data_IF_371863702757
#
_entry.id   IF_371863702757
#
_cell.length_a   1.000
_cell.length_b   1.000
_cell.length_c   1.000
_cell.angle_alpha   90.00
_cell.angle_beta   90.00
_cell.angle_gamma   90.00
#
_symmetry.space_group_name_H-M   'P 1'
#
loop_
_entity.id
_entity.type
_entity.pdbx_description
1 polymer ?
2 branched ?
3 non-polymer ?
4 non-polymer ?
5 water ?
#
# COMPACT_ATOMS: atom_id res chain seq x y z
N UNK A 38 18.02 -3.39 -21.36
CA UNK A 38 17.11 -4.47 -21.84
C UNK A 38 15.61 -4.14 -21.73
N UNK A 39 15.25 -3.09 -20.98
CA UNK A 39 13.83 -2.78 -20.73
C UNK A 39 13.15 -3.77 -19.78
N UNK A 40 13.95 -4.39 -18.90
CA UNK A 40 13.44 -5.33 -17.91
C UNK A 40 13.81 -4.98 -16.44
N UNK A 41 14.61 -3.94 -16.23
CA UNK A 41 15.11 -3.60 -14.91
C UNK A 41 14.05 -3.04 -13.99
N UNK A 42 14.28 -3.18 -12.69
CA UNK A 42 13.40 -2.62 -11.70
C UNK A 42 13.40 -1.10 -11.75
N UNK A 43 12.22 -0.52 -11.45
CA UNK A 43 12.11 0.92 -11.31
C UNK A 43 11.98 1.30 -9.86
N UNK A 44 12.88 2.15 -9.38
CA UNK A 44 12.96 2.52 -7.97
C UNK A 44 12.20 3.80 -7.63
N UNK A 45 11.38 4.27 -8.58
CA UNK A 45 10.41 5.33 -8.33
C UNK A 45 8.97 4.79 -8.45
N UNK A 46 8.84 3.46 -8.37
CA UNK A 46 7.56 2.77 -8.43
C UNK A 46 7.39 1.99 -7.14
N UNK A 47 6.34 2.34 -6.39
CA UNK A 47 6.10 1.85 -5.03
C UNK A 47 4.85 1.01 -5.02
N UNK A 48 4.92 -0.24 -4.59
CA UNK A 48 3.75 -1.08 -4.61
C UNK A 48 3.35 -1.45 -3.18
N UNK A 49 2.10 -1.08 -2.82
CA UNK A 49 1.63 -1.28 -1.44
C UNK A 49 1.42 -2.76 -1.12
N UNK A 50 2.11 -3.23 -0.08
CA UNK A 50 2.25 -4.63 0.28
C UNK A 50 1.72 -4.86 1.70
N UNK A 51 0.98 -5.95 1.87
CA UNK A 51 0.35 -6.29 3.13
C UNK A 51 0.93 -7.62 3.61
N UNK A 52 1.40 -7.62 4.86
CA UNK A 52 2.06 -8.78 5.51
C UNK A 52 1.23 -9.39 6.62
N UNK A 53 -0.08 -9.24 6.52
CA UNK A 53 -0.99 -9.58 7.60
C UNK A 53 -1.68 -10.94 7.44
N UNK A 54 -1.31 -11.72 6.42
CA UNK A 54 -1.94 -13.00 6.16
C UNK A 54 -1.26 -14.09 6.96
N UNK A 55 -1.99 -15.12 7.38
CA UNK A 55 -1.36 -16.27 8.03
C UNK A 55 -1.70 -17.58 7.33
N UNK A 56 -0.90 -18.61 7.58
CA UNK A 56 -1.22 -19.96 7.13
C UNK A 56 -0.97 -20.94 8.25
N UNK A 57 -1.63 -22.08 8.18
CA UNK A 57 -1.43 -23.12 9.16
C UNK A 57 0.03 -23.56 9.16
N UNK A 58 0.65 -23.59 7.97
CA UNK A 58 2.03 -24.05 7.83
C UNK A 58 2.99 -23.26 8.72
N UNK A 59 2.85 -21.94 8.72
CA UNK A 59 3.78 -21.09 9.46
C UNK A 59 3.19 -20.47 10.74
N UNK A 60 1.96 -19.97 10.65
CA UNK A 60 1.35 -19.21 11.75
C UNK A 60 0.44 -20.06 12.61
N UNK A 61 0.11 -21.24 12.12
CA UNK A 61 -0.86 -22.07 12.80
C UNK A 61 -2.27 -21.52 12.75
N UNK A 62 -2.52 -20.60 11.84
CA UNK A 62 -3.83 -19.98 11.70
C UNK A 62 -3.93 -19.15 10.42
N UNK A 63 -5.17 -18.98 9.96
CA UNK A 63 -5.51 -18.23 8.74
C UNK A 63 -5.94 -16.75 8.95
N UNK A 64 -5.01 -16.01 9.54
CA UNK A 64 -5.21 -14.58 9.80
C UNK A 64 -5.49 -13.83 8.50
N UNK A 65 -6.45 -12.92 8.59
CA UNK A 65 -6.93 -12.07 7.50
C UNK A 65 -7.71 -12.82 6.42
N UNK A 66 -7.34 -14.05 6.07
CA UNK A 66 -8.22 -14.85 5.20
C UNK A 66 -9.58 -15.00 5.89
N UNK A 67 -9.54 -15.16 7.23
CA UNK A 67 -10.70 -14.97 8.10
C UNK A 67 -10.78 -13.48 8.47
N UNK A 68 -11.98 -12.92 8.43
CA UNK A 68 -12.11 -11.47 8.68
C UNK A 68 -13.54 -11.16 9.08
N UNK A 69 -13.71 -10.24 10.00
CA UNK A 69 -15.06 -9.76 10.35
C UNK A 69 -15.71 -9.06 9.17
N UNK A 70 -17.01 -9.22 9.06
CA UNK A 70 -17.80 -8.50 8.07
C UNK A 70 -18.24 -7.20 8.73
N UNK A 71 -18.01 -6.09 8.07
CA UNK A 71 -18.35 -4.79 8.63
C UNK A 71 -19.86 -4.53 8.60
N UNK A 72 -20.43 -4.00 9.69
CA UNK A 72 -21.83 -3.57 9.63
C UNK A 72 -21.95 -2.36 8.69
N UNK A 73 -23.14 -2.18 8.18
CA UNK A 73 -23.44 -1.05 7.31
C UNK A 73 -23.52 0.22 8.17
N UNK A 74 -22.65 1.22 7.95
CA UNK A 74 -22.72 2.44 8.78
C UNK A 74 -24.05 3.18 8.67
N UNK A 75 -24.82 2.94 7.61
CA UNK A 75 -26.15 3.53 7.47
C UNK A 75 -27.29 2.52 7.71
N UNK A 76 -26.98 1.35 8.32
CA UNK A 76 -28.00 0.29 8.29
C UNK A 76 -28.70 0.06 9.64
N UNK A 77 -28.47 0.94 10.58
CA UNK A 77 -29.19 0.90 11.86
C UNK A 77 -28.60 -0.06 12.88
N UNK A 78 -29.25 -0.12 14.04
CA UNK A 78 -28.76 -0.90 15.17
C UNK A 78 -29.16 -2.35 15.08
N UNK A 79 -28.47 -3.18 15.85
CA UNK A 79 -28.79 -4.58 15.95
C UNK A 79 -28.34 -5.46 14.80
N UNK A 80 -27.41 -4.97 13.98
CA UNK A 80 -26.86 -5.78 12.90
C UNK A 80 -25.94 -6.86 13.50
N UNK A 81 -25.99 -8.05 12.91
CA UNK A 81 -25.11 -9.15 13.33
C UNK A 81 -24.46 -9.66 12.05
N UNK A 82 -23.51 -8.89 11.53
CA UNK A 82 -22.94 -9.18 10.20
C UNK A 82 -22.16 -10.49 10.12
N UNK A 83 -21.60 -10.93 11.24
CA UNK A 83 -20.84 -12.17 11.26
C UNK A 83 -19.42 -12.00 10.72
N UNK A 84 -18.85 -13.14 10.35
CA UNK A 84 -17.45 -13.21 9.95
C UNK A 84 -17.29 -14.14 8.78
N UNK A 85 -16.27 -13.88 7.99
CA UNK A 85 -15.84 -14.84 6.99
C UNK A 85 -14.80 -15.75 7.63
N UNK A 86 -15.00 -17.07 7.52
CA UNK A 86 -14.21 -17.97 8.38
C UNK A 86 -12.78 -18.27 7.92
N UNK A 87 -12.42 -17.91 6.69
CA UNK A 87 -11.07 -18.18 6.21
C UNK A 87 -10.81 -19.66 5.97
N UNK A 88 -11.86 -20.40 5.62
CA UNK A 88 -11.72 -21.79 5.17
C UNK A 88 -11.23 -21.79 3.73
N UNK A 89 -10.89 -22.96 3.21
CA UNK A 89 -10.50 -23.02 1.81
C UNK A 89 -11.60 -22.48 0.90
N UNK A 90 -12.83 -22.79 1.27
CA UNK A 90 -13.98 -22.44 0.48
C UNK A 90 -14.38 -20.96 0.60
N UNK A 91 -14.15 -20.37 1.77
CA UNK A 91 -14.67 -19.03 2.09
C UNK A 91 -13.62 -18.12 2.74
N UNK A 92 -13.01 -17.30 1.90
CA UNK A 92 -11.97 -16.35 2.32
C UNK A 92 -12.47 -14.93 2.14
N UNK A 93 -11.79 -14.00 2.80
CA UNK A 93 -12.19 -12.60 2.86
C UNK A 93 -11.70 -11.79 1.67
N UNK A 94 -12.13 -12.23 0.49
CA UNK A 94 -11.81 -11.58 -0.78
C UNK A 94 -12.89 -11.97 -1.77
N UNK A 95 -13.12 -11.08 -2.74
CA UNK A 95 -13.96 -11.45 -3.88
C UNK A 95 -13.18 -12.24 -4.95
N UNK A 96 -11.83 -12.26 -4.85
CA UNK A 96 -10.93 -13.01 -5.71
C UNK A 96 -10.26 -14.13 -4.89
N UNK A 97 -9.47 -14.97 -5.57
CA UNK A 97 -8.84 -16.10 -4.92
C UNK A 97 -7.37 -16.18 -5.32
N UNK A 98 -6.44 -16.13 -4.35
CA UNK A 98 -5.02 -16.14 -4.68
C UNK A 98 -4.54 -17.40 -5.39
N UNK A 99 -3.69 -17.23 -6.41
CA UNK A 99 -2.98 -18.36 -7.00
C UNK A 99 -2.17 -19.13 -5.96
N UNK A 100 -1.63 -18.43 -4.97
CA UNK A 100 -0.83 -19.08 -3.94
C UNK A 100 -1.64 -19.63 -2.78
N UNK A 101 -2.98 -19.55 -2.85
CA UNK A 101 -3.86 -20.07 -1.80
C UNK A 101 -3.82 -19.20 -0.54
N UNK A 102 -4.25 -19.80 0.57
CA UNK A 102 -4.29 -19.13 1.87
C UNK A 102 -2.91 -19.13 2.49
N UNK A 103 -2.08 -18.23 2.00
CA UNK A 103 -0.68 -18.25 2.36
C UNK A 103 -0.38 -17.49 3.67
N UNK A 104 0.77 -17.81 4.25
CA UNK A 104 1.29 -17.06 5.36
C UNK A 104 2.29 -16.02 4.87
N UNK A 105 2.12 -14.79 5.36
CA UNK A 105 3.10 -13.74 5.12
C UNK A 105 4.42 -13.97 5.84
N UNK A 106 4.47 -14.96 6.75
CA UNK A 106 5.70 -15.37 7.45
C UNK A 106 6.40 -16.55 6.79
N UNK A 107 5.85 -17.07 5.69
CA UNK A 107 6.43 -18.25 5.03
C UNK A 107 7.55 -17.78 4.10
N UNK A 108 8.83 -18.09 4.41
CA UNK A 108 9.91 -17.63 3.53
C UNK A 108 9.75 -18.07 2.06
N UNK A 109 9.09 -19.20 1.80
CA UNK A 109 8.95 -19.65 0.44
C UNK A 109 7.88 -18.80 -0.32
N UNK A 110 6.85 -18.33 0.38
CA UNK A 110 5.90 -17.36 -0.21
C UNK A 110 6.62 -16.06 -0.48
N UNK A 111 7.44 -15.62 0.45
CA UNK A 111 8.12 -14.34 0.27
C UNK A 111 9.03 -14.38 -0.96
N UNK A 112 9.73 -15.50 -1.15
CA UNK A 112 10.55 -15.67 -2.34
C UNK A 112 9.74 -15.46 -3.62
N UNK A 113 8.60 -16.15 -3.67
CA UNK A 113 7.68 -16.05 -4.80
C UNK A 113 7.18 -14.62 -5.01
N UNK A 114 6.80 -13.94 -3.94
CA UNK A 114 6.40 -12.56 -4.07
C UNK A 114 7.51 -11.69 -4.63
N UNK A 115 8.75 -11.89 -4.20
CA UNK A 115 9.83 -11.06 -4.74
C UNK A 115 10.03 -11.33 -6.23
N UNK A 116 9.89 -12.59 -6.65
CA UNK A 116 9.95 -12.89 -8.08
C UNK A 116 8.80 -12.22 -8.86
N UNK A 117 7.63 -12.08 -8.23
CA UNK A 117 6.51 -11.35 -8.83
C UNK A 117 6.81 -9.86 -8.95
N UNK A 118 7.45 -9.27 -7.93
CA UNK A 118 7.88 -7.86 -8.03
C UNK A 118 8.87 -7.69 -9.18
N UNK A 119 9.81 -8.63 -9.35
CA UNK A 119 10.74 -8.57 -10.48
C UNK A 119 9.99 -8.62 -11.81
N UNK A 120 9.00 -9.49 -11.92
CA UNK A 120 8.23 -9.57 -13.16
C UNK A 120 7.46 -8.25 -13.42
N UNK A 121 6.96 -7.61 -12.37
CA UNK A 121 6.23 -6.37 -12.50
C UNK A 121 7.11 -5.14 -12.69
N UNK A 122 8.42 -5.30 -12.43
CA UNK A 122 9.40 -4.20 -12.48
C UNK A 122 9.25 -3.15 -11.39
N UNK A 123 8.53 -3.53 -10.32
CA UNK A 123 8.27 -2.62 -9.21
C UNK A 123 9.42 -2.72 -8.21
N UNK A 124 10.26 -1.68 -8.14
CA UNK A 124 11.44 -1.74 -7.33
C UNK A 124 11.29 -1.49 -5.84
N UNK A 125 10.15 -0.93 -5.42
CA UNK A 125 9.95 -0.62 -4.00
C UNK A 125 8.68 -1.27 -3.48
N UNK A 126 8.83 -2.02 -2.40
CA UNK A 126 7.75 -2.65 -1.67
C UNK A 126 7.43 -1.73 -0.49
N UNK A 127 6.19 -1.20 -0.48
CA UNK A 127 5.76 -0.22 0.55
C UNK A 127 4.92 -1.00 1.59
N UNK A 128 5.60 -1.38 2.67
CA UNK A 128 5.11 -2.33 3.65
C UNK A 128 4.18 -1.72 4.67
N UNK A 129 2.95 -2.22 4.75
CA UNK A 129 2.01 -1.83 5.80
C UNK A 129 2.67 -2.00 7.16
N UNK A 130 2.48 -1.02 8.04
CA UNK A 130 3.13 -1.04 9.36
C UNK A 130 2.16 -0.55 10.41
N UNK A 131 1.77 -1.48 11.31
CA UNK A 131 0.69 -1.26 12.27
C UNK A 131 1.17 -1.13 13.72
N UNK A 132 2.48 -1.11 13.92
CA UNK A 132 3.04 -0.94 15.26
C UNK A 132 2.47 -2.00 16.23
N UNK A 133 2.58 -3.25 15.83
CA UNK A 133 2.01 -4.34 16.62
C UNK A 133 2.82 -4.66 17.88
N UNK A 134 4.11 -4.26 17.93
CA UNK A 134 4.96 -4.47 19.10
C UNK A 134 4.92 -5.94 19.51
N UNK A 135 5.17 -6.81 18.56
CA UNK A 135 5.20 -8.23 18.82
C UNK A 135 6.27 -8.89 18.01
N UNK A 136 6.77 -9.95 18.60
CA UNK A 136 7.84 -10.74 18.05
C UNK A 136 7.56 -11.21 16.62
N UNK A 137 6.31 -11.60 16.37
CA UNK A 137 6.00 -12.18 15.07
C UNK A 137 6.08 -11.13 13.96
N UNK A 138 5.74 -9.86 14.27
CA UNK A 138 5.90 -8.67 13.35
C UNK A 138 7.37 -8.47 13.04
N UNK A 139 8.17 -8.44 14.10
CA UNK A 139 9.60 -8.22 13.93
C UNK A 139 10.21 -9.30 13.03
N UNK A 140 9.81 -10.54 13.26
CA UNK A 140 10.34 -11.63 12.43
C UNK A 140 9.95 -11.42 10.95
N UNK A 141 8.69 -11.12 10.71
CA UNK A 141 8.21 -10.94 9.37
C UNK A 141 8.94 -9.79 8.63
N UNK A 142 9.11 -8.65 9.31
CA UNK A 142 9.80 -7.54 8.66
C UNK A 142 11.23 -7.94 8.24
N UNK A 143 11.94 -8.65 9.13
CA UNK A 143 13.27 -9.12 8.76
C UNK A 143 13.27 -10.08 7.60
N UNK A 144 12.32 -10.99 7.59
CA UNK A 144 12.20 -11.94 6.46
C UNK A 144 11.93 -11.22 5.15
N UNK A 145 11.07 -10.22 5.19
CA UNK A 145 10.75 -9.45 3.97
C UNK A 145 11.97 -8.68 3.47
N UNK A 146 12.67 -8.00 4.36
CA UNK A 146 13.87 -7.29 3.95
C UNK A 146 14.91 -8.25 3.33
N UNK A 147 15.11 -9.39 3.97
CA UNK A 147 16.08 -10.36 3.45
C UNK A 147 15.69 -10.88 2.07
N UNK A 148 14.41 -11.22 1.91
CA UNK A 148 13.97 -11.76 0.61
C UNK A 148 14.05 -10.69 -0.46
N UNK A 149 13.63 -9.48 -0.14
CA UNK A 149 13.71 -8.37 -1.08
C UNK A 149 15.15 -8.18 -1.56
N UNK A 150 16.11 -8.19 -0.65
CA UNK A 150 17.47 -7.89 -1.05
C UNK A 150 18.02 -8.90 -2.05
N UNK A 151 17.59 -10.15 -1.96
CA UNK A 151 18.08 -11.16 -2.90
C UNK A 151 17.73 -10.84 -4.34
N UNK A 152 16.69 -10.04 -4.55
CA UNK A 152 16.21 -9.65 -5.86
C UNK A 152 16.40 -8.16 -6.15
N UNK A 153 17.17 -7.47 -5.30
CA UNK A 153 17.47 -6.04 -5.44
C UNK A 153 16.21 -5.16 -5.29
N UNK A 154 15.20 -5.68 -4.60
CA UNK A 154 14.02 -4.88 -4.29
C UNK A 154 14.29 -4.11 -3.00
N UNK A 155 13.73 -2.92 -2.92
CA UNK A 155 13.86 -2.07 -1.74
C UNK A 155 12.55 -2.06 -0.97
N UNK A 156 12.63 -1.71 0.32
CA UNK A 156 11.47 -1.70 1.20
C UNK A 156 11.39 -0.35 1.88
N UNK A 157 10.18 0.22 1.87
CA UNK A 157 9.86 1.38 2.70
C UNK A 157 8.62 1.05 3.51
N UNK A 158 8.32 1.87 4.51
CA UNK A 158 7.18 1.63 5.40
C UNK A 158 6.02 2.56 5.12
N UNK A 159 4.83 1.96 5.19
CA UNK A 159 3.53 2.63 5.06
C UNK A 159 2.94 2.69 6.47
N UNK A 160 3.05 3.87 7.09
CA UNK A 160 2.72 4.03 8.51
C UNK A 160 1.21 4.18 8.66
N UNK A 161 0.61 3.17 9.27
CA UNK A 161 -0.84 3.06 9.39
C UNK A 161 -1.36 3.80 10.62
N UNK A 162 -2.70 3.97 10.72
CA UNK A 162 -3.30 4.71 11.85
C UNK A 162 -3.44 3.81 13.06
N UNK A 163 -2.31 3.54 13.69
CA UNK A 163 -2.27 2.69 14.90
C UNK A 163 -2.84 3.47 16.11
N UNK A 164 -3.21 2.77 17.19
CA UNK A 164 -3.86 3.43 18.33
C UNK A 164 -3.04 4.55 18.94
N UNK A 165 -3.67 5.70 19.14
CA UNK A 165 -3.03 6.87 19.75
C UNK A 165 -1.83 7.38 18.96
N UNK A 166 -1.77 7.07 17.65
CA UNK A 166 -0.72 7.63 16.81
C UNK A 166 -0.71 9.16 16.99
N UNK A 167 0.48 9.71 17.16
CA UNK A 167 0.66 11.15 17.34
C UNK A 167 2.07 11.47 16.93
N UNK A 168 2.45 12.75 16.83
CA UNK A 168 3.77 13.04 16.27
C UNK A 168 4.92 12.60 17.17
N UNK A 169 4.69 12.50 18.49
CA UNK A 169 5.76 12.08 19.40
C UNK A 169 6.05 10.58 19.24
N UNK A 170 5.01 9.74 19.30
CA UNK A 170 5.28 8.33 19.07
C UNK A 170 5.63 8.04 17.62
N UNK A 171 5.18 8.84 16.66
CA UNK A 171 5.66 8.68 15.29
C UNK A 171 7.14 8.92 15.22
N UNK A 172 7.62 9.99 15.88
CA UNK A 172 9.06 10.23 15.87
C UNK A 172 9.79 9.04 16.46
N UNK A 173 9.32 8.57 17.61
CA UNK A 173 9.97 7.45 18.30
C UNK A 173 10.02 6.21 17.41
N UNK A 174 8.96 5.97 16.65
CA UNK A 174 8.88 4.83 15.77
C UNK A 174 9.72 4.99 14.52
N UNK A 175 9.80 6.21 13.97
CA UNK A 175 10.72 6.49 12.87
C UNK A 175 12.15 6.25 13.32
N UNK A 176 12.52 6.75 14.50
CA UNK A 176 13.83 6.50 15.05
C UNK A 176 14.09 5.01 15.17
N UNK A 177 13.14 4.25 15.70
CA UNK A 177 13.31 2.81 15.86
C UNK A 177 13.49 2.11 14.53
N UNK A 178 12.67 2.45 13.54
CA UNK A 178 12.76 1.78 12.25
C UNK A 178 14.06 2.10 11.52
N UNK A 179 14.50 3.36 11.59
CA UNK A 179 15.78 3.72 10.96
C UNK A 179 16.95 3.06 11.70
N UNK A 180 16.88 3.04 13.04
CA UNK A 180 17.95 2.42 13.82
C UNK A 180 18.03 0.91 13.55
N UNK A 181 16.88 0.24 13.56
CA UNK A 181 16.82 -1.23 13.41
C UNK A 181 17.18 -1.67 12.01
N UNK A 182 16.64 -0.96 11.02
CA UNK A 182 16.65 -1.43 9.62
C UNK A 182 17.46 -0.57 8.67
N UNK A 183 17.92 0.60 9.11
CA UNK A 183 18.57 1.55 8.20
C UNK A 183 19.84 1.07 7.54
N UNK A 184 20.54 0.12 8.18
CA UNK A 184 21.74 -0.44 7.57
C UNK A 184 21.46 -1.70 6.77
N UNK A 185 20.21 -2.15 6.69
CA UNK A 185 19.88 -3.29 5.86
C UNK A 185 20.02 -2.88 4.40
N UNK A 186 20.65 -3.70 3.56
CA UNK A 186 20.83 -3.31 2.16
C UNK A 186 19.54 -3.06 1.37
N UNK A 187 18.40 -3.61 1.82
CA UNK A 187 17.14 -3.39 1.15
C UNK A 187 16.38 -2.17 1.63
N UNK A 188 16.85 -1.49 2.66
CA UNK A 188 16.14 -0.31 3.18
C UNK A 188 16.17 0.80 2.13
N UNK A 189 15.00 1.29 1.74
CA UNK A 189 14.93 2.27 0.66
C UNK A 189 15.47 3.65 1.04
N UNK A 190 16.26 4.26 0.15
CA UNK A 190 16.60 5.66 0.27
C UNK A 190 16.48 6.34 -1.08
N UNK A 191 16.05 7.60 -1.05
CA UNK A 191 16.00 8.48 -2.22
C UNK A 191 16.93 9.65 -1.89
N UNK A 192 17.99 9.80 -2.70
CA UNK A 192 19.01 10.84 -2.49
C UNK A 192 19.47 10.91 -1.02
N UNK A 193 19.70 9.73 -0.45
CA UNK A 193 20.18 9.60 0.90
C UNK A 193 19.15 9.58 2.01
N UNK A 194 17.87 9.80 1.70
CA UNK A 194 16.83 9.88 2.72
C UNK A 194 15.91 8.69 2.68
N UNK A 195 15.59 8.11 3.84
CA UNK A 195 14.44 7.20 3.89
C UNK A 195 13.14 7.88 3.42
N UNK A 196 12.12 7.07 3.13
CA UNK A 196 10.81 7.59 2.72
C UNK A 196 9.71 6.84 3.47
N UNK A 197 8.74 7.56 4.00
CA UNK A 197 7.56 6.97 4.62
C UNK A 197 6.30 7.50 3.96
N UNK A 198 5.35 6.60 3.71
CA UNK A 198 3.97 6.99 3.39
C UNK A 198 3.18 7.04 4.69
N UNK A 199 2.38 8.08 4.88
CA UNK A 199 1.59 8.24 6.10
C UNK A 199 0.10 8.15 5.77
N UNK A 200 -0.50 7.00 6.06
CA UNK A 200 -1.91 6.80 5.76
C UNK A 200 -2.78 7.60 6.72
N UNK A 201 -3.87 8.20 6.20
CA UNK A 201 -4.84 8.97 6.96
C UNK A 201 -4.07 10.04 7.80
N UNK A 202 -3.09 10.70 7.14
CA UNK A 202 -2.36 11.78 7.79
C UNK A 202 -3.22 12.97 8.24
N UNK A 203 -4.42 13.09 7.65
CA UNK A 203 -5.43 14.08 8.09
C UNK A 203 -5.96 13.89 9.50
N UNK A 204 -5.78 12.71 10.08
CA UNK A 204 -6.19 12.48 11.45
C UNK A 204 -5.29 13.25 12.44
N UNK A 205 -4.20 13.92 11.96
CA UNK A 205 -3.31 14.68 12.82
C UNK A 205 -3.27 16.11 12.27
N UNK A 206 -3.48 17.09 13.15
CA UNK A 206 -3.52 18.47 12.78
C UNK A 206 -2.18 18.96 12.22
N UNK A 207 -2.22 19.90 11.26
CA UNK A 207 -0.96 20.50 10.79
C UNK A 207 -0.11 21.13 11.88
N UNK A 208 -0.72 21.72 12.91
CA UNK A 208 0.09 22.28 13.98
C UNK A 208 0.91 21.22 14.72
N UNK A 209 0.42 20.00 14.80
CA UNK A 209 1.20 18.89 15.36
C UNK A 209 2.26 18.45 14.35
N UNK A 210 1.89 18.22 13.10
CA UNK A 210 2.87 17.84 12.09
C UNK A 210 4.06 18.80 12.04
N UNK A 211 3.79 20.11 12.16
CA UNK A 211 4.85 21.13 12.07
C UNK A 211 5.94 20.88 13.09
N UNK A 212 5.56 20.35 14.26
CA UNK A 212 6.55 20.11 15.33
C UNK A 212 7.57 19.05 14.94
N UNK A 213 7.13 18.11 14.10
CA UNK A 213 7.97 17.01 13.63
C UNK A 213 8.68 17.33 12.32
N UNK A 214 8.03 18.10 11.45
CA UNK A 214 8.42 18.21 10.04
C UNK A 214 8.92 19.57 9.60
N UNK A 215 8.64 20.65 10.34
CA UNK A 215 9.30 21.91 10.03
C UNK A 215 10.75 21.85 10.50
N UNK A 216 11.68 22.51 9.78
CA UNK A 216 13.05 22.56 10.29
C UNK A 216 13.17 23.20 11.67
N UNK A 217 12.20 24.03 12.05
CA UNK A 217 12.19 24.67 13.37
C UNK A 217 11.31 23.98 14.38
N UNK A 218 10.70 22.87 13.99
CA UNK A 218 9.77 22.22 14.90
C UNK A 218 10.40 21.73 16.20
N UNK A 219 9.59 21.73 17.24
CA UNK A 219 9.98 21.36 18.58
C UNK A 219 10.67 20.00 18.68
N UNK A 220 10.21 19.05 17.87
CA UNK A 220 10.77 17.69 17.85
C UNK A 220 11.16 17.31 16.42
N UNK A 221 11.77 18.27 15.72
CA UNK A 221 12.00 18.07 14.30
C UNK A 221 12.90 16.86 14.03
N UNK A 222 12.62 16.21 12.89
CA UNK A 222 13.57 15.28 12.30
C UNK A 222 14.45 15.92 11.25
N UNK A 223 14.16 17.17 10.85
CA UNK A 223 14.96 17.79 9.78
C UNK A 223 16.38 18.04 10.29
N UNK A 224 17.37 17.78 9.45
CA UNK A 224 18.78 17.94 9.78
C UNK A 224 19.28 17.00 10.87
N UNK A 225 18.54 15.95 11.15
CA UNK A 225 18.97 14.94 12.10
C UNK A 225 19.30 13.64 11.36
N UNK A 226 19.81 12.68 12.12
CA UNK A 226 20.05 11.34 11.60
C UNK A 226 18.79 10.63 11.15
N UNK A 227 17.64 11.16 11.56
CA UNK A 227 16.35 10.50 11.33
C UNK A 227 15.48 11.22 10.35
N UNK A 228 16.08 12.14 9.59
CA UNK A 228 15.35 12.88 8.55
C UNK A 228 14.85 11.86 7.51
N UNK A 229 13.71 12.18 6.88
CA UNK A 229 13.09 11.29 5.92
C UNK A 229 12.15 12.10 5.03
N UNK A 230 11.86 11.56 3.85
CA UNK A 230 10.80 12.09 3.00
C UNK A 230 9.47 11.58 3.53
N UNK A 231 8.59 12.49 3.89
CA UNK A 231 7.30 12.16 4.51
C UNK A 231 6.22 12.48 3.50
N UNK A 232 5.51 11.45 3.08
CA UNK A 232 4.51 11.54 2.01
C UNK A 232 3.13 11.37 2.63
N UNK A 233 2.36 12.46 2.71
CA UNK A 233 1.05 12.44 3.33
C UNK A 233 -0.05 12.09 2.35
N UNK A 234 -1.21 11.75 2.89
CA UNK A 234 -2.34 11.33 2.07
C UNK A 234 -3.20 12.54 1.67
N UNK A 235 -3.17 12.91 0.40
CA UNK A 235 -4.06 13.95 -0.14
C UNK A 235 -5.43 13.35 -0.38
N UNK A 236 -6.45 13.82 0.34
CA UNK A 236 -7.82 13.32 0.21
C UNK A 236 -8.72 14.25 -0.60
N UNK A 237 -9.12 15.36 0.02
CA UNK A 237 -10.22 16.18 -0.47
C UNK A 237 -9.78 17.34 -1.39
N UNK A 238 -10.54 18.44 -1.40
CA UNK A 238 -10.33 19.49 -2.40
C UNK A 238 -9.07 20.28 -2.13
N UNK A 239 -8.54 20.95 -3.17
CA UNK A 239 -7.36 21.79 -3.00
C UNK A 239 -7.49 22.87 -1.92
N UNK A 240 -8.68 23.42 -1.74
CA UNK A 240 -8.87 24.47 -0.75
C UNK A 240 -8.50 24.00 0.66
N UNK A 241 -8.72 22.71 0.93
CA UNK A 241 -8.36 22.09 2.19
C UNK A 241 -6.93 21.52 2.13
N UNK A 242 -6.61 20.80 1.09
CA UNK A 242 -5.37 20.02 1.07
C UNK A 242 -4.13 20.86 0.86
N UNK A 243 -4.21 21.93 0.05
CA UNK A 243 -3.02 22.74 -0.21
C UNK A 243 -2.46 23.34 1.09
N UNK A 244 -3.31 24.06 1.87
CA UNK A 244 -2.74 24.59 3.12
C UNK A 244 -2.35 23.49 4.11
N UNK A 245 -3.08 22.37 4.13
CA UNK A 245 -2.72 21.26 5.02
C UNK A 245 -1.28 20.81 4.73
N UNK A 246 -1.00 20.50 3.46
CA UNK A 246 0.32 19.96 3.08
C UNK A 246 1.42 20.98 3.38
N UNK A 247 1.17 22.24 3.05
CA UNK A 247 2.18 23.28 3.32
C UNK A 247 2.41 23.48 4.80
N UNK A 248 1.33 23.62 5.57
CA UNK A 248 1.43 23.92 7.00
C UNK A 248 1.93 22.73 7.81
N UNK A 249 1.73 21.51 7.30
CA UNK A 249 2.23 20.30 7.95
C UNK A 249 3.69 20.00 7.61
N UNK A 250 4.23 20.65 6.56
CA UNK A 250 5.62 20.45 6.14
C UNK A 250 5.90 19.03 5.61
N UNK A 251 4.89 18.42 5.00
CA UNK A 251 5.14 17.17 4.27
C UNK A 251 6.04 17.43 3.08
N UNK A 252 6.83 16.41 2.74
CA UNK A 252 7.67 16.49 1.53
C UNK A 252 6.92 16.17 0.27
N UNK A 253 5.76 15.54 0.39
CA UNK A 253 4.99 15.16 -0.78
C UNK A 253 3.67 14.55 -0.36
N UNK A 254 2.97 13.98 -1.34
CA UNK A 254 1.68 13.43 -1.10
C UNK A 254 1.36 12.33 -2.08
N UNK A 255 0.49 11.41 -1.63
CA UNK A 255 -0.02 10.30 -2.44
C UNK A 255 -1.53 10.26 -2.24
N UNK A 256 -2.20 9.38 -2.99
CA UNK A 256 -3.67 9.40 -3.01
C UNK A 256 -4.33 8.10 -2.54
N UNK A 257 -3.57 7.00 -2.56
CA UNK A 257 -3.93 5.64 -2.15
C UNK A 257 -5.07 4.98 -2.90
N UNK A 258 -6.28 5.56 -2.86
CA UNK A 258 -7.46 4.78 -3.21
C UNK A 258 -7.43 4.30 -4.65
N UNK A 259 -7.72 3.00 -4.82
CA UNK A 259 -7.71 2.42 -6.15
C UNK A 259 -8.97 2.74 -6.93
N UNK A 260 -10.06 3.11 -6.25
CA UNK A 260 -11.33 3.40 -6.87
C UNK A 260 -11.41 4.84 -7.34
N UNK A 261 -11.48 5.03 -8.66
CA UNK A 261 -11.54 6.37 -9.20
C UNK A 261 -12.74 7.12 -8.67
N UNK A 262 -12.56 8.37 -8.30
CA UNK A 262 -13.65 9.19 -7.84
C UNK A 262 -14.00 9.05 -6.38
N UNK A 263 -13.36 8.14 -5.65
CA UNK A 263 -13.67 7.98 -4.22
C UNK A 263 -13.39 9.27 -3.44
N UNK A 264 -12.28 9.91 -3.78
CA UNK A 264 -11.94 11.22 -3.24
C UNK A 264 -11.54 12.13 -4.41
N UNK A 265 -11.41 13.43 -4.14
CA UNK A 265 -10.81 14.35 -5.12
C UNK A 265 -9.43 13.82 -5.56
N UNK A 266 -8.63 13.40 -4.59
CA UNK A 266 -7.29 12.96 -4.88
C UNK A 266 -7.22 11.71 -5.75
N UNK A 267 -8.22 10.82 -5.63
CA UNK A 267 -8.27 9.61 -6.42
C UNK A 267 -9.13 9.77 -7.67
N UNK A 268 -9.32 11.01 -8.12
CA UNK A 268 -9.98 11.32 -9.38
C UNK A 268 -8.90 11.73 -10.38
N UNK A 269 -8.53 10.83 -11.33
CA UNK A 269 -7.33 11.10 -12.11
C UNK A 269 -7.33 12.34 -12.99
N UNK A 270 -8.50 12.84 -13.37
CA UNK A 270 -8.54 14.09 -14.11
C UNK A 270 -8.01 15.30 -13.29
N UNK A 271 -7.86 15.16 -11.97
CA UNK A 271 -7.23 16.19 -11.16
C UNK A 271 -5.71 16.11 -11.11
N UNK A 272 -5.12 15.05 -11.64
CA UNK A 272 -3.71 14.82 -11.43
C UNK A 272 -2.77 15.82 -12.12
N UNK A 273 -3.13 16.29 -13.31
CA UNK A 273 -2.32 17.33 -13.95
C UNK A 273 -2.20 18.56 -13.05
N UNK A 274 -3.33 19.01 -12.52
CA UNK A 274 -3.39 20.19 -11.64
C UNK A 274 -2.65 19.95 -10.33
N UNK A 275 -2.81 18.76 -9.77
CA UNK A 275 -2.12 18.42 -8.53
C UNK A 275 -0.60 18.42 -8.73
N UNK A 276 -0.15 17.88 -9.87
CA UNK A 276 1.28 17.87 -10.16
C UNK A 276 1.82 19.29 -10.36
N UNK A 277 1.07 20.15 -11.05
CA UNK A 277 1.49 21.54 -11.24
C UNK A 277 1.69 22.22 -9.90
N UNK A 278 0.73 22.04 -8.98
CA UNK A 278 0.85 22.62 -7.64
C UNK A 278 2.08 22.05 -6.90
N UNK A 279 2.25 20.72 -6.97
CA UNK A 279 3.40 20.09 -6.33
C UNK A 279 4.70 20.70 -6.83
N UNK A 280 4.85 20.83 -8.15
CA UNK A 280 6.10 21.34 -8.70
C UNK A 280 6.33 22.79 -8.24
N UNK A 281 5.27 23.60 -8.24
CA UNK A 281 5.36 25.00 -7.81
C UNK A 281 5.76 25.14 -6.34
N UNK A 282 5.46 24.13 -5.52
CA UNK A 282 5.65 24.21 -4.09
C UNK A 282 6.73 23.26 -3.56
N UNK A 283 7.52 22.68 -4.47
CA UNK A 283 8.62 21.82 -4.09
C UNK A 283 8.21 20.54 -3.39
N UNK A 284 7.04 20.02 -3.74
CA UNK A 284 6.52 18.78 -3.18
C UNK A 284 6.58 17.64 -4.19
N UNK A 285 6.71 16.42 -3.67
CA UNK A 285 6.71 15.21 -4.48
C UNK A 285 5.32 14.58 -4.55
N UNK A 286 4.73 14.53 -5.72
CA UNK A 286 3.42 13.90 -5.91
C UNK A 286 3.61 12.47 -6.42
N UNK A 287 3.04 11.52 -5.68
CA UNK A 287 3.15 10.10 -5.99
C UNK A 287 1.71 9.56 -6.14
N UNK A 288 1.06 9.80 -7.28
CA UNK A 288 -0.32 9.32 -7.43
C UNK A 288 -0.40 7.81 -7.31
N UNK A 289 -1.53 7.32 -6.79
CA UNK A 289 -1.75 5.89 -6.65
C UNK A 289 -2.68 5.39 -7.75
N UNK A 290 -2.25 4.32 -8.41
CA UNK A 290 -3.01 3.68 -9.47
C UNK A 290 -3.33 2.25 -9.05
N UNK A 291 -4.47 1.76 -9.49
CA UNK A 291 -4.84 0.38 -9.21
C UNK A 291 -5.66 -0.25 -10.31
N UNK A 292 -5.80 -1.57 -10.25
CA UNK A 292 -6.42 -2.29 -11.36
C UNK A 292 -7.94 -2.44 -11.27
N UNK A 293 -8.52 -2.08 -10.13
CA UNK A 293 -9.94 -2.21 -9.88
C UNK A 293 -10.16 -2.11 -8.38
N UNK A 294 -11.43 -2.27 -7.98
CA UNK A 294 -11.78 -2.25 -6.56
C UNK A 294 -13.06 -3.04 -6.35
N UNK A 295 -13.06 -3.92 -5.35
CA UNK A 295 -14.31 -4.55 -4.89
C UNK A 295 -14.05 -5.15 -3.52
N UNK A 296 -14.88 -4.75 -2.53
CA UNK A 296 -14.67 -5.19 -1.16
C UNK A 296 -15.94 -5.75 -0.54
N UNK A 297 -16.85 -6.25 -1.39
CA UNK A 297 -18.18 -6.58 -0.88
C UNK A 297 -18.27 -7.89 -0.08
N UNK A 298 -17.24 -8.75 -0.08
CA UNK A 298 -17.26 -9.87 0.87
C UNK A 298 -17.16 -9.35 2.30
N UNK A 299 -16.29 -8.37 2.56
CA UNK A 299 -16.13 -7.81 3.90
C UNK A 299 -17.01 -6.58 4.16
N UNK A 300 -17.48 -5.90 3.12
CA UNK A 300 -18.32 -4.69 3.25
C UNK A 300 -19.47 -4.83 2.24
N UNK A 301 -20.48 -5.69 2.53
CA UNK A 301 -21.52 -6.01 1.53
C UNK A 301 -22.33 -4.83 1.05
N UNK A 302 -22.39 -3.81 1.91
CA UNK A 302 -23.10 -2.54 1.68
C UNK A 302 -22.33 -1.53 0.83
N UNK A 303 -21.09 -1.84 0.45
CA UNK A 303 -20.21 -0.86 -0.18
C UNK A 303 -20.12 -1.03 -1.70
N UNK A 304 -21.18 -1.53 -2.33
CA UNK A 304 -21.16 -1.77 -3.75
C UNK A 304 -20.95 -0.56 -4.62
N UNK A 305 -21.30 0.65 -4.17
CA UNK A 305 -21.12 1.82 -5.01
C UNK A 305 -19.66 2.13 -5.33
N UNK A 306 -18.74 1.57 -4.53
CA UNK A 306 -17.31 1.80 -4.74
C UNK A 306 -16.68 0.77 -5.70
N UNK A 307 -17.46 -0.24 -6.14
CA UNK A 307 -16.93 -1.21 -7.09
C UNK A 307 -16.44 -0.52 -8.35
N UNK A 308 -15.25 -0.89 -8.79
CA UNK A 308 -14.71 -0.48 -10.08
C UNK A 308 -14.30 -1.74 -10.80
N UNK A 309 -14.94 -2.02 -11.94
CA UNK A 309 -14.72 -3.24 -12.69
C UNK A 309 -13.38 -3.22 -13.44
N UNK A 310 -12.70 -4.37 -13.47
CA UNK A 310 -11.37 -4.46 -14.08
C UNK A 310 -11.39 -4.39 -15.61
N UNK A 311 -12.47 -4.86 -16.25
CA UNK A 311 -12.62 -4.89 -17.73
C UNK A 311 -11.37 -5.38 -18.45
N UNK A 312 -10.88 -6.56 -18.09
CA UNK A 312 -9.75 -7.22 -18.77
C UNK A 312 -8.51 -6.35 -18.84
N UNK A 313 -8.33 -5.47 -17.86
CA UNK A 313 -7.16 -4.62 -17.77
C UNK A 313 -7.38 -3.18 -18.21
N UNK A 314 -8.52 -2.86 -18.80
CA UNK A 314 -8.76 -1.51 -19.35
C UNK A 314 -8.78 -0.45 -18.25
N UNK A 315 -9.34 -0.80 -17.10
CA UNK A 315 -9.37 0.14 -15.97
C UNK A 315 -7.94 0.48 -15.52
N UNK A 316 -7.11 -0.54 -15.34
CA UNK A 316 -5.73 -0.32 -14.90
C UNK A 316 -4.99 0.54 -15.93
N UNK A 317 -5.15 0.19 -17.20
CA UNK A 317 -4.49 0.94 -18.26
C UNK A 317 -4.86 2.42 -18.21
N UNK A 318 -6.16 2.70 -18.06
CA UNK A 318 -6.61 4.08 -18.06
C UNK A 318 -6.00 4.86 -16.90
N UNK A 319 -5.97 4.24 -15.71
CA UNK A 319 -5.48 4.94 -14.54
C UNK A 319 -3.96 5.16 -14.64
N UNK A 320 -3.21 4.14 -15.05
CA UNK A 320 -1.78 4.25 -15.17
C UNK A 320 -1.43 5.31 -16.22
N UNK A 321 -2.16 5.32 -17.34
CA UNK A 321 -1.90 6.35 -18.37
C UNK A 321 -2.08 7.77 -17.80
N UNK A 322 -3.12 7.99 -17.00
CA UNK A 322 -3.33 9.29 -16.42
C UNK A 322 -2.18 9.71 -15.50
N UNK A 323 -1.65 8.77 -14.72
CA UNK A 323 -0.51 9.11 -13.86
C UNK A 323 0.69 9.53 -14.68
N UNK A 324 0.99 8.76 -15.72
CA UNK A 324 2.15 9.04 -16.57
C UNK A 324 1.97 10.39 -17.27
N UNK A 325 0.79 10.61 -17.81
CA UNK A 325 0.47 11.85 -18.53
C UNK A 325 0.53 13.08 -17.65
N UNK A 326 0.32 12.91 -16.34
CA UNK A 326 0.40 14.05 -15.41
C UNK A 326 1.83 14.54 -15.24
N UNK A 327 2.82 13.74 -15.66
CA UNK A 327 4.23 14.18 -15.61
C UNK A 327 4.88 14.01 -14.26
N UNK A 328 4.39 13.07 -13.46
CA UNK A 328 4.93 12.83 -12.14
C UNK A 328 6.26 12.10 -12.24
N UNK A 329 6.98 12.21 -11.11
CA UNK A 329 8.31 11.64 -10.87
C UNK A 329 8.31 10.23 -10.26
N UNK A 330 7.16 9.81 -9.72
CA UNK A 330 7.04 8.58 -8.96
C UNK A 330 5.58 8.20 -9.01
N UNK A 331 5.33 6.89 -8.96
CA UNK A 331 3.98 6.34 -8.98
C UNK A 331 3.87 5.26 -7.89
N UNK A 332 2.70 5.20 -7.26
CA UNK A 332 2.42 4.15 -6.30
C UNK A 332 1.29 3.28 -6.85
N UNK A 333 1.32 2.00 -6.47
CA UNK A 333 0.37 1.01 -6.97
C UNK A 333 -0.39 0.43 -5.79
N UNK A 334 -1.71 0.63 -5.84
CA UNK A 334 -2.66 0.06 -4.87
C UNK A 334 -3.38 -1.06 -5.57
N UNK A 335 -2.96 -2.32 -5.38
CA UNK A 335 -1.99 -2.79 -4.40
C UNK A 335 -1.31 -4.06 -4.93
N UNK A 336 -0.26 -4.51 -4.24
CA UNK A 336 0.22 -5.83 -4.53
C UNK A 336 -0.83 -6.89 -4.12
N UNK A 337 -1.30 -6.79 -2.87
CA UNK A 337 -2.03 -7.90 -2.25
C UNK A 337 -3.00 -7.45 -1.17
N UNK A 338 -3.76 -6.35 -1.42
CA UNK A 338 -4.89 -6.00 -0.55
C UNK A 338 -6.10 -6.80 -1.10
N UNK A 339 -6.13 -8.08 -0.77
CA UNK A 339 -7.14 -9.00 -1.30
C UNK A 339 -8.54 -8.64 -0.81
N UNK A 340 -8.66 -8.05 0.37
CA UNK A 340 -10.00 -7.73 0.86
C UNK A 340 -10.67 -6.70 0.01
N UNK A 341 -9.89 -5.83 -0.63
CA UNK A 341 -10.40 -4.70 -1.38
C UNK A 341 -10.34 -4.90 -2.89
N UNK A 342 -9.86 -6.06 -3.33
CA UNK A 342 -9.91 -6.36 -4.74
C UNK A 342 -9.06 -5.46 -5.60
N UNK A 343 -8.02 -4.86 -5.00
CA UNK A 343 -7.13 -3.98 -5.72
C UNK A 343 -5.81 -4.68 -6.11
N UNK A 344 -5.68 -5.98 -5.80
CA UNK A 344 -4.40 -6.63 -5.92
C UNK A 344 -3.98 -6.84 -7.38
N UNK A 345 -2.67 -6.76 -7.63
CA UNK A 345 -2.08 -7.22 -8.89
C UNK A 345 -1.48 -8.63 -8.76
N UNK A 346 -1.39 -9.14 -7.52
CA UNK A 346 -0.89 -10.50 -7.30
C UNK A 346 -1.76 -11.48 -8.09
N UNK A 347 -1.14 -12.56 -8.65
CA UNK A 347 -1.95 -13.52 -9.41
C UNK A 347 -3.11 -14.12 -8.62
N UNK A 348 -4.25 -14.22 -9.32
CA UNK A 348 -5.51 -14.78 -8.87
C UNK A 348 -5.93 -15.85 -9.85
N UNK A 349 -6.66 -16.85 -9.35
CA UNK A 349 -7.09 -17.97 -10.18
C UNK A 349 -8.59 -18.14 -10.11
N UNK A 350 -9.18 -18.73 -11.17
CA UNK A 350 -10.59 -19.06 -11.07
C UNK A 350 -10.84 -20.06 -9.96
N UNK A 351 -11.92 -19.84 -9.21
CA UNK A 351 -12.30 -20.80 -8.16
C UNK A 351 -13.78 -20.65 -7.87
N UNK A 352 -14.44 -21.80 -7.84
CA UNK A 352 -15.81 -21.86 -7.42
C UNK A 352 -15.85 -22.95 -6.36
N UNK A 353 -16.24 -22.56 -5.17
CA UNK A 353 -16.33 -23.51 -4.06
C UNK A 353 -17.81 -23.68 -3.77
N UNK A 354 -18.09 -24.56 -2.84
CA UNK A 354 -19.46 -24.75 -2.37
C UNK A 354 -20.02 -23.50 -1.68
N UNK A 355 -19.15 -22.58 -1.25
CA UNK A 355 -19.58 -21.39 -0.49
C UNK A 355 -19.61 -20.06 -1.27
N UNK A 356 -18.86 -19.94 -2.36
CA UNK A 356 -18.73 -18.67 -3.06
C UNK A 356 -18.17 -18.92 -4.45
N UNK A 357 -18.64 -18.14 -5.42
CA UNK A 357 -18.07 -18.14 -6.76
C UNK A 357 -17.19 -16.91 -6.84
N UNK A 358 -15.88 -17.09 -6.91
CA UNK A 358 -14.95 -15.96 -6.86
C UNK A 358 -14.90 -15.30 -8.25
N UNK A 359 -14.60 -14.02 -8.26
CA UNK A 359 -14.14 -13.34 -9.45
C UNK A 359 -12.76 -13.83 -9.81
N UNK A 360 -12.33 -13.59 -11.06
CA UNK A 360 -11.02 -13.98 -11.52
C UNK A 360 -10.60 -13.04 -12.62
N UNK A 361 -9.42 -13.25 -13.21
CA UNK A 361 -8.90 -12.28 -14.19
C UNK A 361 -9.50 -12.43 -15.60
N UNK A 362 -10.53 -13.25 -15.67
CA UNK A 362 -11.44 -13.33 -16.83
C UNK A 362 -10.72 -13.82 -18.04
N UNK A 363 -10.71 -12.97 -19.07
CA UNK A 363 -9.97 -13.33 -20.31
C UNK A 363 -8.48 -13.23 -20.21
N UNK A 364 -7.99 -12.68 -19.11
CA UNK A 364 -6.55 -12.59 -18.89
C UNK A 364 -6.04 -13.72 -18.00
N UNK A 365 -4.77 -14.08 -18.20
CA UNK A 365 -4.09 -15.11 -17.40
C UNK A 365 -3.79 -14.61 -15.97
N UNK A 366 -3.51 -15.53 -15.03
CA UNK A 366 -3.29 -15.12 -13.62
C UNK A 366 -2.22 -14.05 -13.44
N UNK A 367 -1.13 -14.10 -14.22
CA UNK A 367 -0.04 -13.13 -14.07
C UNK A 367 -0.20 -11.88 -14.94
N UNK A 368 -1.39 -11.68 -15.52
CA UNK A 368 -1.55 -10.55 -16.41
C UNK A 368 -1.26 -9.22 -15.78
N UNK A 369 -1.71 -9.02 -14.53
CA UNK A 369 -1.51 -7.71 -13.92
C UNK A 369 -0.05 -7.46 -13.55
N UNK A 370 0.72 -8.51 -13.30
CA UNK A 370 2.19 -8.34 -13.16
C UNK A 370 2.84 -7.91 -14.46
N UNK A 371 2.52 -8.63 -15.54
CA UNK A 371 3.18 -8.25 -16.79
C UNK A 371 2.64 -6.94 -17.35
N UNK A 372 1.37 -6.60 -17.07
CA UNK A 372 0.86 -5.28 -17.49
C UNK A 372 1.48 -4.15 -16.68
N UNK A 373 1.75 -4.41 -15.39
CA UNK A 373 2.52 -3.44 -14.60
C UNK A 373 3.89 -3.19 -15.24
N UNK A 374 4.56 -4.26 -15.67
CA UNK A 374 5.87 -4.10 -16.29
C UNK A 374 5.79 -3.24 -17.56
N UNK A 375 4.73 -3.44 -18.33
CA UNK A 375 4.46 -2.62 -19.53
C UNK A 375 4.38 -1.15 -19.17
N UNK A 376 3.59 -0.83 -18.13
CA UNK A 376 3.41 0.56 -17.72
C UNK A 376 4.66 1.16 -17.10
N UNK A 377 5.40 0.37 -16.33
CA UNK A 377 6.67 0.84 -15.80
C UNK A 377 7.57 1.26 -16.97
N UNK A 378 7.59 0.46 -18.02
CA UNK A 378 8.38 0.83 -19.20
C UNK A 378 7.94 2.15 -19.84
N UNK A 379 6.62 2.34 -19.95
CA UNK A 379 6.10 3.60 -20.48
C UNK A 379 6.44 4.78 -19.56
N UNK A 380 6.35 4.56 -18.25
CA UNK A 380 6.73 5.57 -17.28
C UNK A 380 8.20 5.97 -17.44
N UNK A 381 9.08 4.98 -17.58
CA UNK A 381 10.50 5.24 -17.72
C UNK A 381 10.82 5.97 -18.99
N UNK A 382 10.09 5.63 -20.04
CA UNK A 382 10.30 6.28 -21.34
C UNK A 382 10.01 7.77 -21.22
N UNK A 383 9.03 8.13 -20.36
CA UNK A 383 8.55 9.50 -20.07
C UNK A 383 9.38 10.29 -19.07
N UNK A 384 10.12 9.57 -18.22
CA UNK A 384 10.64 10.15 -16.96
C UNK A 384 11.63 11.28 -17.18
#
# INVERSE_FOLDING_TARGET
>A
MGSSHHHHHHSSGLVPRGSHMDDNNPSNSENNGGNNNLGTELDYDTFCFYYDWYGSEAIDGQYRHWAHAIAPDPNGGSGQNPGTIPGTQESIASNFYPQLGRYSSSDPNILTKHMDMFVMARTGVLALTWWNEQDETEAKRIGLILDAADKKKIKVCFHLEPYPSRNVQNLRENIVKLITRYGNHPAFYRKDGKPLFFIYDSYLIEPSEWEKLLSPGGSITIRNTAYDALMIGLWTSSPTVQRPFILNAHFDGFYTYFAATGFTYGSTPTNWVSMQKWAKENGKIFIPSVGPGYIDTRIRPWNGSVIRTRTDGQYYDAMYRKAIEAGVSAISITSFNEWHEGSQIEPAVPYTSSEFTYLDYENREPDYYLTRTAYWVGKFRESKQ
#
